data_IF_987851075419
#
_entry.id   IF_987851075419
#
_cell.length_a   1.000
_cell.length_b   1.000
_cell.length_c   1.000
_cell.angle_alpha   90.00
_cell.angle_beta   90.00
_cell.angle_gamma   90.00
#
_symmetry.space_group_name_H-M   'P 1'
#
loop_
_entity.id
_entity.type
_entity.pdbx_description
1 polymer ?
#
# COMPACT_ATOMS: atom_id res chain seq x y z
N UNK A 1 10.95 -12.50 11.34
CA UNK A 1 10.89 -11.01 12.35
C UNK A 1 9.88 -10.93 11.54
N UNK A 2 8.83 -10.13 12.06
CA UNK A 2 7.55 -9.94 11.98
C UNK A 2 6.92 -8.52 11.07
N UNK A 3 6.28 -8.09 10.39
CA UNK A 3 6.63 -7.01 10.14
C UNK A 3 5.90 -5.75 11.11
N UNK A 4 5.89 -4.56 10.99
CA UNK A 4 5.53 -4.08 12.43
C UNK A 4 4.22 -2.46 11.74
N UNK A 5 3.60 -2.94 12.12
CA UNK A 5 2.16 -2.21 11.41
C UNK A 5 1.94 -0.75 12.52
N UNK A 6 2.22 0.82 12.32
CA UNK A 6 2.00 2.16 12.92
C UNK A 6 0.58 2.71 12.53
N UNK A 7 -0.43 2.73 12.59
CA UNK A 7 -1.53 3.86 12.44
C UNK A 7 -1.73 4.83 12.75
N UNK A 8 -1.79 6.01 12.01
CA UNK A 8 -2.09 7.26 11.87
C UNK A 8 -3.66 7.66 11.20
N UNK A 9 -4.77 8.14 12.19
CA UNK A 9 -5.62 9.14 11.02
C UNK A 9 -5.27 10.31 11.15
N UNK A 10 -6.36 10.45 9.81
CA UNK A 10 -5.97 11.84 9.43
C UNK A 10 -7.09 11.76 8.84
N UNK A 11 -8.27 12.88 9.39
CA UNK A 11 -9.49 12.80 8.73
C UNK A 11 -9.75 13.09 7.02
N UNK A 12 -8.82 12.80 6.78
CA UNK A 12 -9.08 12.45 4.75
C UNK A 12 -8.90 11.35 4.51
N UNK A 13 -7.59 10.33 5.04
CA UNK A 13 -7.13 9.19 4.86
C UNK A 13 -6.30 8.16 6.30
N UNK A 14 -6.10 7.28 6.06
CA UNK A 14 -5.43 6.30 6.54
C UNK A 14 -4.12 5.69 6.58
N UNK A 15 -3.01 6.31 7.49
CA UNK A 15 -1.71 6.39 6.77
C UNK A 15 -0.98 5.39 7.81
N UNK A 16 -0.56 4.54 7.16
CA UNK A 16 -0.12 2.95 7.46
C UNK A 16 0.98 2.80 7.38
N UNK A 17 1.62 2.83 8.09
CA UNK A 17 3.70 2.96 8.37
C UNK A 17 3.71 1.35 8.72
N UNK A 18 4.56 0.34 7.48
CA UNK A 18 4.98 -0.80 7.76
C UNK A 18 6.71 -0.81 7.44
N UNK A 19 7.20 -1.24 8.55
CA UNK A 19 8.22 -1.88 8.81
C UNK A 19 9.00 -3.39 9.31
N UNK A 20 10.30 -3.68 8.84
CA UNK A 20 10.81 -4.42 8.62
C UNK A 20 11.11 -5.30 7.38
N UNK A 21 11.39 -6.67 8.05
CA UNK A 21 11.12 -7.66 6.44
C UNK A 21 10.21 -8.25 6.09
N UNK A 22 9.73 -8.35 5.27
CA UNK A 22 8.61 -8.85 4.28
C UNK A 22 8.69 -9.65 3.53
N UNK A 23 8.64 -10.78 3.57
CA UNK A 23 7.81 -12.25 2.56
C UNK A 23 6.22 -11.35 1.84
N UNK A 24 5.99 -12.51 0.55
CA UNK A 24 4.94 -12.20 0.15
C UNK A 24 3.88 -12.57 1.04
N UNK A 25 3.57 -13.45 1.71
CA UNK A 25 2.66 -13.50 2.74
C UNK A 25 2.42 -12.37 3.96
N UNK A 26 3.48 -12.11 4.29
CA UNK A 26 3.48 -11.01 5.01
C UNK A 26 2.99 -9.48 4.76
N UNK A 27 3.33 -9.21 2.78
CA UNK A 27 2.68 -8.53 2.15
C UNK A 27 1.01 -8.52 1.94
N UNK A 28 0.45 -9.71 1.56
CA UNK A 28 -0.83 -9.60 1.38
C UNK A 28 -1.59 -9.90 3.14
N UNK A 29 -0.67 -10.02 3.69
CA UNK A 29 -1.49 -9.61 4.83
C UNK A 29 -1.65 -8.45 5.89
N UNK A 30 -0.77 -7.77 5.26
CA UNK A 30 -0.76 -6.36 5.13
C UNK A 30 -1.79 -5.44 4.62
N UNK A 31 -2.16 -5.87 3.04
CA UNK A 31 -3.32 -5.79 2.74
C UNK A 31 -4.67 -6.01 3.50
N UNK A 32 -4.74 -7.14 3.41
CA UNK A 32 -6.32 -7.72 4.71
C UNK A 32 -5.98 -6.93 5.91
N UNK A 33 -5.13 -6.33 6.50
CA UNK A 33 -5.45 -5.62 7.59
C UNK A 33 -5.67 -4.29 7.36
N UNK A 34 -5.07 -3.48 6.57
CA UNK A 34 -5.10 -2.17 6.10
C UNK A 34 -6.94 -2.07 5.38
N UNK A 35 -7.52 -3.00 4.36
CA UNK A 35 -8.72 -3.44 4.31
C UNK A 35 -9.89 -3.78 5.58
N UNK A 36 -9.44 -4.27 6.37
CA UNK A 36 -9.88 -4.38 7.46
C UNK A 36 -10.21 -2.70 8.14
N UNK A 37 -9.15 -2.25 8.67
CA UNK A 37 -8.79 -1.07 9.57
C UNK A 37 -9.90 0.35 8.41
N UNK A 38 -9.62 0.01 7.18
CA UNK A 38 -10.13 1.37 6.33
C UNK A 38 -11.65 1.26 6.10
N UNK A 39 -12.47 0.03 6.10
CA UNK A 39 -13.20 -0.78 6.39
C UNK A 39 -14.56 0.00 7.89
N UNK A 40 -12.99 -0.64 8.86
CA UNK A 40 -13.77 -0.30 10.36
C UNK A 40 -13.55 1.16 10.49
N UNK A 41 -13.20 2.07 10.01
CA UNK A 41 -12.87 3.49 10.38
C UNK A 41 -13.51 4.23 8.87
N UNK A 42 -14.35 3.72 8.24
CA UNK A 42 -14.80 4.36 7.44
C UNK A 42 -14.07 4.90 6.22
N UNK A 43 -12.76 4.64 6.46
CA UNK A 43 -12.02 5.47 5.23
C UNK A 43 -12.00 4.93 4.38
N UNK A 44 -11.81 5.79 2.94
CA UNK A 44 -11.75 5.00 1.51
C UNK A 44 -10.23 5.23 0.48
N UNK A 45 -9.04 5.89 1.60
CA UNK A 45 -8.01 7.00 0.56
C UNK A 45 -7.09 5.95 2.40
N UNK A 46 -5.74 5.88 1.53
CA UNK A 46 -5.17 5.02 2.43
C UNK A 46 -3.56 5.19 1.60
N UNK A 47 -2.83 5.70 2.89
CA UNK A 47 -0.91 5.74 2.63
C UNK A 47 -0.53 4.56 3.22
N UNK A 48 -0.30 3.91 2.39
CA UNK A 48 0.70 3.06 3.32
C UNK A 48 2.34 3.42 2.90
N UNK A 49 3.17 3.77 4.11
CA UNK A 49 4.60 3.95 3.97
C UNK A 49 5.33 2.71 4.27
N UNK A 50 5.63 2.49 3.22
CA UNK A 50 7.22 1.05 3.14
C UNK A 50 8.16 1.55 3.22
N UNK A 51 8.83 2.88 3.53
CA UNK A 51 10.35 3.15 3.15
C UNK A 51 11.06 2.39 4.27
N UNK A 52 9.91 1.81 5.30
CA UNK A 52 11.18 0.82 6.31
C UNK A 52 10.59 -0.63 6.18
N UNK A 53 9.97 -0.82 4.81
CA UNK A 53 9.92 -2.55 4.22
C UNK A 53 11.66 -2.26 3.72
N UNK A 54 11.77 -3.63 4.13
CA UNK A 54 12.86 -4.51 3.56
C UNK A 54 11.93 -5.98 2.76
N UNK A 55 12.32 -5.90 1.37
CA UNK A 55 11.53 -7.10 0.71
C UNK A 55 12.58 -7.16 -0.42
N UNK A 56 12.06 -8.23 -1.02
CA UNK A 56 12.92 -9.16 -2.14
C UNK A 56 12.37 -10.04 -2.98
N UNK A 57 10.72 -9.62 -2.99
CA UNK A 57 9.81 -9.78 -3.87
C UNK A 57 10.59 -10.55 -5.36
N UNK A 58 10.49 -11.28 -5.68
CA UNK A 58 10.79 -12.23 -7.73
C UNK A 58 9.32 -10.99 -7.90
N UNK A 59 9.72 -11.16 -9.51
CA UNK A 59 8.85 -10.52 -10.17
C UNK A 59 7.21 -10.74 -9.96
N UNK A 60 7.53 -12.12 -10.39
CA UNK A 60 6.24 -13.27 -9.97
C UNK A 60 5.50 -13.18 -8.67
N UNK A 61 6.25 -12.37 -8.05
CA UNK A 61 5.36 -12.41 -6.39
C UNK A 61 5.07 -10.61 -5.89
N UNK A 62 5.46 -9.81 -7.04
CA UNK A 62 4.95 -8.52 -6.97
C UNK A 62 3.72 -8.65 -8.24
N UNK A 63 3.15 -9.52 -9.26
CA UNK A 63 2.20 -9.57 -10.16
C UNK A 63 1.17 -10.07 -9.21
N UNK A 64 1.78 -11.36 -8.42
CA UNK A 64 0.57 -11.70 -7.28
C UNK A 64 0.40 -10.63 -6.30
N UNK A 65 0.66 -9.84 -5.90
CA UNK A 65 0.58 -8.88 -5.15
C UNK A 65 -0.15 -7.77 -5.28
N UNK A 66 -0.04 -7.42 -7.11
CA UNK A 66 -0.88 -6.43 -7.59
C UNK A 66 -2.33 -7.18 -7.80
N UNK A 67 -2.65 -8.30 -8.31
CA UNK A 67 -3.61 -8.65 -8.15
C UNK A 67 -4.60 -9.03 -6.45
N UNK A 68 -3.79 -9.51 -5.85
CA UNK A 68 -4.37 -9.32 -4.54
C UNK A 68 -4.86 -7.85 -4.10
N UNK A 69 -4.40 -6.69 -4.74
CA UNK A 69 -4.57 -5.31 -4.15
C UNK A 69 -5.86 -5.17 -4.60
N UNK A 70 -6.29 -6.04 -6.38
CA UNK A 70 -7.73 -5.33 -6.62
C UNK A 70 -8.84 -6.72 -6.11
N UNK A 71 -8.60 -7.46 -5.51
CA UNK A 71 -9.70 -8.33 -5.00
C UNK A 71 -9.96 -7.90 -3.58
N UNK A 72 -8.79 -7.22 -3.10
CA UNK A 72 -8.90 -7.09 -1.55
C UNK A 72 -9.15 -5.44 -1.35
N UNK A 73 -8.72 -4.72 -2.34
CA UNK A 73 -9.18 -3.37 -2.11
C UNK A 73 -10.13 -2.95 -3.09
N UNK A 74 -11.08 -3.23 -3.62
CA UNK A 74 -12.17 -2.82 -4.38
C UNK A 74 -13.03 -1.41 -3.99
N UNK A 75 -13.28 -1.63 -2.36
CA UNK A 75 -13.48 0.08 -1.68
C UNK A 75 -12.72 0.86 -1.36
N UNK A 76 -11.40 0.60 -1.47
CA UNK A 76 -10.59 1.88 -1.56
C UNK A 76 -10.73 3.20 -2.88
N UNK A 77 -10.87 4.18 -2.77
CA UNK A 77 -10.65 5.02 -3.99
C UNK A 77 -9.50 4.85 -4.45
N UNK A 78 -8.36 5.56 -3.31
CA UNK A 78 -7.08 5.95 -3.83
C UNK A 78 -5.87 5.36 -2.84
N UNK A 79 -4.96 4.43 -3.35
CA UNK A 79 -4.22 4.19 -2.61
C UNK A 79 -2.81 4.65 -2.66
N UNK A 80 -2.06 5.64 -1.88
CA UNK A 80 -1.01 6.44 -2.03
C UNK A 80 0.52 4.94 -1.28
N UNK A 81 1.34 4.63 -2.31
CA UNK A 81 2.66 3.89 -1.50
C UNK A 81 3.58 4.55 -1.81
N UNK A 82 3.89 4.60 -0.14
CA UNK A 82 5.51 5.51 -0.46
C UNK A 82 6.64 4.82 -0.46
N UNK A 83 7.75 4.55 -0.73
CA UNK A 83 8.80 3.66 -0.91
C UNK A 83 9.84 4.57 -0.90
N UNK A 84 11.37 4.07 -0.49
CA UNK A 84 12.86 4.63 -0.70
C UNK A 84 12.62 4.84 -2.07
N UNK A 85 13.53 6.09 -2.16
CA UNK A 85 14.02 6.26 -3.15
C UNK A 85 14.84 5.03 -4.02
N UNK A 86 14.94 4.88 -5.45
CA UNK A 86 15.17 3.38 -6.15
C UNK A 86 14.58 2.53 -6.19
N UNK A 87 13.11 2.60 -5.28
CA UNK A 87 12.22 1.48 -5.38
C UNK A 87 11.15 1.38 -5.78
N UNK A 88 11.09 2.63 -6.81
CA UNK A 88 9.99 3.34 -7.24
C UNK A 88 9.00 2.39 -8.47
N UNK A 89 10.13 0.88 -8.71
CA UNK A 89 9.84 -0.10 -9.50
C UNK A 89 8.22 -0.61 -9.04
N UNK A 90 7.11 0.17 -9.52
CA UNK A 90 5.72 -0.22 -8.78
C UNK A 90 5.13 -1.70 -9.74
N UNK A 91 6.18 -2.58 -10.03
CA UNK A 91 5.46 -3.63 -10.56
C UNK A 91 3.48 -4.12 -10.06
N UNK A 92 4.02 -3.98 -8.63
CA UNK A 92 2.13 -4.50 -8.09
C UNK A 92 1.24 -3.25 -8.32
N UNK A 93 2.08 -2.07 -8.49
CA UNK A 93 0.83 -0.69 -8.51
C UNK A 93 0.55 -0.80 -9.85
N UNK A 94 1.51 -1.37 -10.91
CA UNK A 94 1.30 -1.28 -12.71
C UNK A 94 0.00 -2.12 -12.56
N UNK A 95 0.25 -3.29 -12.54
CA UNK A 95 -0.72 -4.16 -12.47
C UNK A 95 -2.09 -4.00 -11.74
N UNK A 96 -2.00 -3.62 -10.21
CA UNK A 96 -2.95 -3.08 -10.03
C UNK A 96 -4.18 -1.86 -10.03
N UNK A 97 -3.58 -0.85 -11.25
CA UNK A 97 -3.84 0.11 -12.27
C UNK A 97 -4.73 -0.91 -13.18
N UNK A 98 -3.84 -1.31 -14.10
CA UNK A 98 -4.47 -2.21 -15.30
C UNK A 98 -5.66 -2.43 -15.00
N UNK A 99 -5.82 -3.24 -13.18
CA UNK A 99 -7.09 -3.85 -13.27
C UNK A 99 -8.26 -3.10 -12.27
N UNK A 100 -7.98 -1.66 -12.48
CA UNK A 100 -8.77 -0.45 -11.72
C UNK A 100 -9.24 -0.20 -10.73
N UNK A 101 -7.89 -0.41 -10.03
CA UNK A 101 -7.31 0.38 -8.56
C UNK A 101 -6.53 1.47 -8.78
N UNK A 102 -7.08 2.61 -8.59
CA UNK A 102 -6.55 3.25 -8.15
C UNK A 102 -5.45 3.87 -7.44
N UNK A 103 -4.28 3.22 -7.45
CA UNK A 103 -2.72 2.86 -6.65
C UNK A 103 -2.29 4.32 -7.62
N UNK A 104 -1.17 4.18 -6.50
CA UNK A 104 0.34 5.09 -7.28
C UNK A 104 0.98 4.83 -6.24
N UNK A 105 2.58 4.91 -6.73
CA UNK A 105 3.76 4.90 -5.62
C UNK A 105 4.28 6.08 -5.73
N UNK A 106 4.65 6.45 -4.63
CA UNK A 106 5.55 7.83 -4.66
C UNK A 106 6.78 7.30 -3.51
N UNK A 107 8.21 8.44 -3.94
CA UNK A 107 9.40 8.58 -2.86
C UNK A 107 9.43 9.58 -2.03
N UNK A 108 8.01 10.45 -2.00
CA UNK A 108 8.16 11.46 -1.22
C UNK A 108 6.44 11.31 -0.87
N UNK A 109 6.71 11.69 0.83
CA UNK A 109 5.07 11.47 1.17
C UNK A 109 4.55 12.56 0.98
N UNK A 110 4.84 13.92 1.25
CA UNK A 110 4.03 15.00 1.00
C UNK A 110 3.27 15.42 -0.42
N UNK A 111 4.05 14.55 -1.56
CA UNK A 111 3.25 14.37 -3.24
C UNK A 111 2.35 12.96 -2.38
N UNK A 112 2.58 12.03 -2.12
CA UNK A 112 1.70 11.15 -1.60
C UNK A 112 0.26 11.42 -1.33
N UNK A 113 0.47 12.40 -0.17
CA UNK A 113 -0.57 13.09 0.43
C UNK A 113 -1.57 14.23 0.02
N UNK A 114 -0.88 14.82 -0.84
CA UNK A 114 -1.35 16.11 -1.88
C UNK A 114 -2.32 15.18 -2.53
N UNK A 115 -2.20 13.87 -3.31
CA UNK A 115 -2.43 13.15 -4.52
C UNK A 115 -3.87 12.62 -3.25
N UNK A 116 -3.62 11.82 -2.46
CA UNK A 116 -4.64 11.48 -1.62
C UNK A 116 -6.05 12.69 -1.09
N UNK A 117 -5.77 13.84 -1.09
CA UNK A 117 -6.22 14.89 -0.66
C UNK A 117 -7.24 15.76 -1.95
N UNK A 118 -6.15 15.61 -3.27
CA UNK A 118 -6.73 16.05 -4.39
C UNK A 118 -8.01 15.45 -4.91
#
# INVERSE_FOLDING_TARGET
MLLSFNVHENAAFLHCETAGKATLQDMLASVDFIKSLAAGRRHRRVLMDMRAVEHDLPFTEHLQLGSYLVDHLSDIERLASVVRPGRLVGVAAKVAQKLGVEVRTFDDQAEAERWLTS
#
